data_IF_024796074700
#
_entry.id   IF_024796074700
#
_cell.length_a   1.000
_cell.length_b   1.000
_cell.length_c   1.000
_cell.angle_alpha   90.00
_cell.angle_beta   90.00
_cell.angle_gamma   90.00
#
_symmetry.space_group_name_H-M   'P 1'
#
loop_
_entity.id
_entity.type
_entity.pdbx_description
1 polymer ?
#
# COMPACT_ATOMS: atom_id res chain seq x y z
N UNK A 1 23.44 -12.70 49.16
CA UNK A 1 24.70 -11.46 49.30
C UNK A 1 23.31 -10.84 49.86
N UNK A 2 23.50 -10.16 51.12
CA UNK A 2 23.20 -8.71 51.37
C UNK A 2 23.79 -7.39 51.37
N UNK A 3 22.93 -6.45 51.35
CA UNK A 3 23.57 -5.04 50.94
C UNK A 3 23.95 -4.54 52.71
N UNK A 4 24.87 -3.84 53.05
CA UNK A 4 24.81 -3.26 54.52
C UNK A 4 23.82 -1.75 54.18
N UNK A 5 23.53 -1.60 55.44
CA UNK A 5 22.65 0.05 56.23
C UNK A 5 23.63 0.92 55.99
N UNK A 6 22.48 2.43 55.88
CA UNK A 6 22.63 3.23 56.83
C UNK A 6 22.41 4.82 55.86
N UNK A 7 22.04 5.86 56.01
CA UNK A 7 20.94 6.19 57.25
C UNK A 7 19.40 7.00 57.29
N UNK A 8 19.48 7.58 58.15
CA UNK A 8 17.36 7.24 58.74
C UNK A 8 17.43 9.20 58.78
N UNK A 9 16.25 9.29 58.31
CA UNK A 9 14.95 10.23 59.36
C UNK A 9 15.20 12.08 59.09
N UNK A 10 14.20 12.59 58.70
CA UNK A 10 13.56 13.42 59.19
C UNK A 10 13.58 14.40 60.25
N UNK A 11 12.98 15.98 60.40
CA UNK A 11 11.14 15.85 60.20
C UNK A 11 11.44 17.70 60.04
N UNK A 12 9.84 17.57 59.46
CA UNK A 12 8.57 18.88 59.73
C UNK A 12 9.04 20.21 60.13
N UNK A 13 8.62 21.19 59.08
CA UNK A 13 8.27 21.96 58.98
C UNK A 13 7.75 23.75 60.10
N UNK A 14 7.22 24.98 60.23
CA UNK A 14 7.36 25.36 59.19
C UNK A 14 7.20 27.28 59.71
N UNK A 15 6.36 28.27 59.26
CA UNK A 15 5.93 28.79 57.67
C UNK A 15 6.09 30.25 57.89
N UNK A 16 5.47 30.88 56.70
CA UNK A 16 4.28 32.05 56.38
C UNK A 16 5.00 31.89 54.91
N UNK A 17 3.85 32.30 54.97
CA UNK A 17 2.15 33.02 55.04
C UNK A 17 1.56 33.47 53.76
N UNK A 18 0.33 33.37 53.18
CA UNK A 18 -0.60 34.63 53.04
C UNK A 18 -0.77 35.20 51.48
N UNK A 19 -1.70 34.65 50.84
CA UNK A 19 -3.23 35.19 51.04
C UNK A 19 -4.01 34.76 49.72
N UNK A 20 -4.55 34.28 49.29
CA UNK A 20 -5.70 34.72 48.55
C UNK A 20 -5.65 35.11 46.79
N UNK A 21 -6.47 34.45 45.96
CA UNK A 21 -8.03 34.06 46.33
C UNK A 21 -8.56 34.06 44.59
N UNK A 22 -9.47 32.91 44.20
CA UNK A 22 -9.84 33.21 43.07
C UNK A 22 -10.93 34.40 42.80
N UNK A 23 -11.12 35.03 41.67
CA UNK A 23 -11.97 35.87 40.78
C UNK A 23 -11.69 35.88 39.60
N UNK A 24 -12.49 35.19 38.58
CA UNK A 24 -13.69 35.74 37.68
C UNK A 24 -13.26 36.33 36.60
N UNK A 25 -13.96 36.29 35.67
CA UNK A 25 -14.36 36.72 34.39
C UNK A 25 -14.99 38.36 34.34
N UNK A 26 -14.31 39.14 33.82
CA UNK A 26 -14.89 40.30 33.33
C UNK A 26 -14.53 40.95 32.06
N UNK A 27 -15.61 40.48 31.13
CA UNK A 27 -16.04 41.49 30.22
C UNK A 27 -16.05 43.08 30.46
N UNK A 28 -15.82 43.71 29.85
CA UNK A 28 -15.52 45.50 29.86
C UNK A 28 -14.72 45.93 30.59
N UNK A 29 -14.16 46.70 29.10
CA UNK A 29 -14.50 48.11 28.91
C UNK A 29 -13.40 48.77 27.47
N UNK A 30 -14.31 49.11 26.99
CA UNK A 30 -13.76 50.10 26.15
C UNK A 30 -14.02 49.65 24.23
N UNK A 31 -15.32 49.75 23.69
CA UNK A 31 -15.37 50.14 22.45
C UNK A 31 -14.42 50.70 21.34
N UNK A 32 -14.42 50.70 20.48
CA UNK A 32 -13.54 50.98 19.20
C UNK A 32 -13.31 52.63 19.02
N UNK A 33 -12.14 52.72 18.33
CA UNK A 33 -12.55 53.95 16.62
C UNK A 33 -12.63 53.47 15.33
N UNK A 34 -13.35 53.63 14.54
CA UNK A 34 -13.36 53.27 12.81
C UNK A 34 -12.31 53.60 12.70
N UNK A 35 -12.18 52.97 11.47
CA UNK A 35 -11.81 53.23 10.04
C UNK A 35 -10.18 54.11 9.65
N UNK A 36 -9.20 53.96 8.96
CA UNK A 36 -8.73 54.34 7.33
C UNK A 36 -7.86 53.49 6.91
N UNK A 37 -7.91 52.88 5.70
CA UNK A 37 -7.12 52.26 4.85
C UNK A 37 -7.45 50.46 5.10
N UNK A 38 -7.95 50.37 3.81
CA UNK A 38 -7.83 48.69 3.32
C UNK A 38 -6.79 48.43 2.28
N UNK A 39 -5.69 46.90 1.97
CA UNK A 39 -4.96 46.01 2.64
C UNK A 39 -3.83 46.05 1.14
N UNK A 40 -2.97 45.49 1.78
CA UNK A 40 -3.03 43.89 0.29
C UNK A 40 -2.43 43.36 1.17
N UNK A 41 -2.89 41.85 1.67
CA UNK A 41 -2.62 40.03 0.16
C UNK A 41 -1.36 39.72 0.87
N UNK A 42 -2.15 38.42 1.44
CA UNK A 42 -0.97 37.52 1.56
C UNK A 42 -0.16 37.27 2.77
N UNK A 43 -0.74 36.53 3.51
CA UNK A 43 0.50 35.54 4.30
C UNK A 43 -0.65 34.62 4.89
N UNK A 44 -0.52 33.30 5.10
CA UNK A 44 -1.82 32.06 5.40
C UNK A 44 -1.37 31.64 6.59
N UNK A 45 -2.30 32.08 7.71
CA UNK A 45 -2.90 31.07 9.29
C UNK A 45 -2.17 30.04 8.97
N UNK A 46 -1.39 29.35 10.11
CA UNK A 46 -1.60 28.09 10.60
C UNK A 46 -2.95 27.25 11.22
N UNK A 47 -2.93 26.08 10.70
CA UNK A 47 -3.82 25.12 10.64
C UNK A 47 -5.03 25.00 9.39
N UNK A 48 -4.86 24.45 8.16
CA UNK A 48 -5.66 23.11 7.47
C UNK A 48 -5.04 21.74 8.21
N UNK A 49 -6.16 21.17 8.30
CA UNK A 49 -5.87 19.75 8.08
C UNK A 49 -5.24 19.35 6.59
N UNK A 50 -3.96 18.49 6.54
CA UNK A 50 -3.21 17.96 5.15
C UNK A 50 -4.71 17.35 4.15
N UNK A 51 -5.32 18.77 3.27
CA UNK A 51 -6.16 17.97 2.17
C UNK A 51 -4.79 17.34 1.68
N UNK A 52 -5.50 15.39 1.74
CA UNK A 52 -4.56 14.72 0.80
C UNK A 52 -5.00 14.99 -0.77
N UNK A 53 -3.77 15.95 -1.02
CA UNK A 53 -4.01 16.20 -2.65
C UNK A 53 -4.47 14.64 -3.50
N UNK A 54 -5.25 14.63 -4.16
CA UNK A 54 -5.70 13.70 -4.83
C UNK A 54 -4.20 13.67 -6.00
N UNK A 55 -3.06 12.70 -5.96
CA UNK A 55 -2.00 12.05 -6.35
C UNK A 55 -2.90 12.31 -7.96
N UNK A 56 -1.56 13.05 -8.63
CA UNK A 56 -2.16 12.91 -10.04
C UNK A 56 -2.39 11.64 -10.66
N UNK A 57 -3.36 11.40 -11.37
CA UNK A 57 -3.87 10.11 -12.39
C UNK A 57 -3.21 9.24 -13.05
N UNK A 58 -1.60 10.01 -13.16
CA UNK A 58 -0.77 9.21 -13.93
C UNK A 58 0.66 8.73 -13.28
N UNK A 59 0.80 8.65 -11.98
CA UNK A 59 1.37 7.64 -11.57
C UNK A 59 1.47 6.24 -11.31
N UNK A 60 2.59 5.87 -11.41
CA UNK A 60 2.34 3.83 -11.54
C UNK A 60 1.70 3.49 -9.98
N UNK A 61 0.63 3.01 -10.10
CA UNK A 61 0.01 2.52 -8.72
C UNK A 61 0.68 1.19 -8.18
N UNK A 62 1.08 1.52 -6.79
CA UNK A 62 1.44 0.10 -5.77
C UNK A 62 0.60 -0.22 -5.29
N UNK A 63 0.66 -1.44 -5.09
CA UNK A 63 0.27 -2.43 -4.63
C UNK A 63 0.51 -3.67 -3.89
N UNK A 64 0.69 -4.28 -2.65
CA UNK A 64 1.48 -5.09 -1.61
C UNK A 64 0.28 -5.88 -1.44
N UNK A 65 0.53 -7.49 -1.66
CA UNK A 65 -0.29 -8.79 -1.17
C UNK A 65 0.64 -9.60 -0.82
N UNK A 66 -0.04 -10.73 -0.29
CA UNK A 66 0.20 -12.11 0.12
C UNK A 66 -0.24 -13.00 -0.63
N UNK A 67 0.64 -13.47 -1.62
CA UNK A 67 0.45 -14.40 -2.86
C UNK A 67 0.86 -16.35 -1.82
N UNK A 68 -0.71 -16.96 -2.38
CA UNK A 68 -0.45 -18.01 -1.70
C UNK A 68 -0.26 -18.69 -2.94
N UNK A 69 -0.97 -20.71 -2.65
CA UNK A 69 -0.96 -21.26 -4.15
C UNK A 69 -1.94 -22.70 -2.90
N UNK A 70 -3.16 -22.38 -3.24
CA UNK A 70 -4.41 -23.71 -2.49
C UNK A 70 -4.08 -23.08 -1.26
N UNK A 71 -4.34 -21.73 -0.91
CA UNK A 71 -4.74 -21.42 0.36
C UNK A 71 -3.11 -21.41 1.21
N UNK A 72 -1.96 -22.05 1.05
CA UNK A 72 -1.06 -21.71 1.95
C UNK A 72 0.02 -20.18 1.07
N UNK A 73 0.34 -19.67 1.81
CA UNK A 73 1.06 -18.20 1.60
C UNK A 73 2.53 -19.07 1.59
N UNK A 74 2.97 -18.43 0.06
CA UNK A 74 4.16 -18.33 -0.56
C UNK A 74 5.01 -17.36 -0.25
N UNK A 75 4.53 -16.07 -0.12
CA UNK A 75 5.54 -14.73 -0.07
C UNK A 75 4.76 -14.00 -0.05
N UNK A 76 5.24 -12.52 0.44
CA UNK A 76 4.51 -11.05 0.17
C UNK A 76 4.89 -10.41 -1.12
N UNK A 77 4.46 -9.62 -1.93
CA UNK A 77 5.02 -9.21 -3.22
C UNK A 77 4.09 -8.18 -2.69
N UNK A 78 5.55 -7.00 -3.37
CA UNK A 78 5.10 -5.65 -3.90
C UNK A 78 4.95 -5.30 -5.23
N UNK A 79 4.25 -4.64 -6.01
CA UNK A 79 4.10 -4.95 -7.22
C UNK A 79 3.70 -3.19 -7.60
N UNK A 80 4.51 -2.63 -8.85
CA UNK A 80 4.06 -1.65 -9.10
C UNK A 80 3.87 -1.43 -10.67
N UNK A 81 2.58 -0.60 -11.17
CA UNK A 81 1.90 -0.75 -12.39
C UNK A 81 3.36 -0.51 -13.40
N UNK A 82 3.28 -1.09 -14.65
CA UNK A 82 4.03 -0.23 -15.99
C UNK A 82 3.29 0.88 -16.48
N UNK A 83 2.04 0.97 -16.19
CA UNK A 83 1.40 1.88 -16.83
C UNK A 83 0.37 2.32 -15.90
N UNK A 84 -0.92 3.16 -16.55
CA UNK A 84 -1.45 4.23 -15.70
C UNK A 84 -2.27 3.09 -14.65
N UNK A 85 -2.29 3.08 -12.99
CA UNK A 85 -2.73 2.81 -12.52
C UNK A 85 -4.15 2.00 -12.56
N UNK A 86 -5.08 0.90 -11.37
CA UNK A 86 -6.05 0.79 -11.62
C UNK A 86 -6.47 1.14 -10.30
N UNK A 87 -7.53 2.45 -10.70
CA UNK A 87 -8.30 2.89 -9.45
C UNK A 87 -9.33 2.21 -8.40
N UNK A 88 -9.02 1.64 -8.29
CA UNK A 88 -10.36 0.25 -7.36
C UNK A 88 -9.43 -0.29 -6.39
N UNK A 89 -9.95 -0.59 -4.77
CA UNK A 89 -9.08 -1.15 -4.22
C UNK A 89 -8.25 -2.88 -4.85
N UNK A 90 -7.60 -2.89 -4.78
CA UNK A 90 -6.75 -4.21 -4.87
C UNK A 90 -7.02 -5.43 -3.78
N UNK A 91 -6.67 -6.29 -3.68
CA UNK A 91 -6.56 -7.53 -2.66
C UNK A 91 -5.93 -7.41 -1.84
N UNK A 92 -5.45 -8.02 -0.81
CA UNK A 92 -4.38 -7.95 0.08
C UNK A 92 -3.89 -9.08 -0.03
N UNK A 93 -4.31 -10.18 -0.42
CA UNK A 93 -3.69 -11.55 -1.01
C UNK A 93 -4.45 -12.11 -1.90
N UNK A 94 -3.86 -13.00 -3.22
CA UNK A 94 -4.20 -13.61 -4.12
C UNK A 94 -3.51 -15.15 -3.71
N UNK A 95 -4.92 -15.98 -3.83
CA UNK A 95 -4.64 -17.13 -3.85
C UNK A 95 -4.91 -17.56 -5.26
N UNK A 96 -3.76 -18.07 -5.67
CA UNK A 96 -3.46 -19.12 -6.98
C UNK A 96 -4.48 -20.41 -6.79
N UNK A 97 -5.40 -20.38 -7.36
CA UNK A 97 -6.20 -21.72 -7.18
C UNK A 97 -5.79 -22.56 -8.39
N UNK A 98 -6.09 -21.92 -9.69
CA UNK A 98 -5.96 -22.33 -11.59
C UNK A 98 -4.49 -21.94 -12.06
N UNK A 99 -4.17 -22.58 -12.76
CA UNK A 99 -2.65 -22.89 -12.91
C UNK A 99 -3.14 -23.45 -14.56
N UNK A 100 -3.77 -22.22 -15.75
CA UNK A 100 -3.14 -22.27 -16.93
C UNK A 100 -2.40 -22.47 -18.12
N UNK A 101 -2.13 -22.91 -18.70
CA UNK A 101 -0.84 -23.13 -19.88
C UNK A 101 -0.70 -21.58 -19.83
N UNK A 102 0.55 -21.59 -20.72
CA UNK A 102 1.31 -20.21 -20.71
C UNK A 102 1.08 -20.58 -22.52
N UNK A 103 1.17 -21.34 -23.15
CA UNK A 103 0.93 -21.48 -24.71
C UNK A 103 -0.42 -21.21 -25.08
N UNK A 104 -1.33 -20.88 -24.03
CA UNK A 104 -3.26 -19.95 -24.32
C UNK A 104 -2.56 -19.37 -23.57
N UNK A 105 -1.46 -18.28 -23.38
CA UNK A 105 -1.92 -16.68 -22.92
C UNK A 105 -2.68 -16.15 -23.29
N UNK A 106 -2.89 -16.26 -25.09
CA UNK A 106 -3.52 -15.46 -26.15
C UNK A 106 -4.68 -15.52 -25.58
N UNK A 107 -5.84 -16.63 -25.41
CA UNK A 107 -7.04 -16.86 -24.72
C UNK A 107 -6.84 -16.34 -23.82
N UNK A 108 -6.63 -16.81 -22.78
CA UNK A 108 -6.49 -16.30 -21.26
C UNK A 108 -7.01 -14.74 -21.06
N UNK A 109 -5.60 -14.16 -21.64
CA UNK A 109 -5.16 -12.69 -21.62
C UNK A 109 -6.48 -11.85 -22.73
N UNK A 110 -6.83 -12.64 -23.47
CA UNK A 110 -7.70 -11.98 -24.84
C UNK A 110 -6.66 -11.32 -25.57
N UNK A 111 -5.36 -11.04 -25.64
CA UNK A 111 -4.77 -10.78 -26.16
C UNK A 111 -5.39 -10.21 -27.73
N UNK A 112 -5.52 -10.55 -28.43
CA UNK A 112 -6.45 -10.28 -29.77
C UNK A 112 -7.75 -9.45 -29.79
N UNK A 113 -8.17 -8.99 -28.07
CA UNK A 113 -9.20 -7.78 -28.12
C UNK A 113 -8.53 -6.75 -27.25
N UNK A 114 -8.19 -5.73 -28.56
CA UNK A 114 -7.93 -4.41 -27.60
C UNK A 114 -8.80 -3.58 -26.73
N UNK A 115 -10.07 -3.91 -26.79
CA UNK A 115 -10.88 -3.36 -25.84
C UNK A 115 -10.52 -3.74 -24.64
N UNK A 116 -10.28 -5.02 -24.13
CA UNK A 116 -10.21 -5.55 -23.08
C UNK A 116 -8.94 -4.30 -22.03
N UNK A 117 -9.20 -3.93 -20.93
CA UNK A 117 -8.08 -3.56 -20.02
C UNK A 117 -7.37 -4.55 -19.77
N UNK A 118 -6.05 -4.30 -19.71
CA UNK A 118 -5.14 -5.39 -18.83
C UNK A 118 -3.96 -3.77 -18.37
N UNK A 119 -4.31 -4.05 -16.99
CA UNK A 119 -2.90 -3.24 -15.97
C UNK A 119 -2.04 -4.63 -15.48
N UNK A 120 -0.68 -3.95 -16.26
CA UNK A 120 0.54 -5.42 -15.55
C UNK A 120 1.44 -4.72 -14.37
N UNK A 121 1.47 -5.19 -13.58
CA UNK A 121 2.21 -4.98 -12.15
C UNK A 121 3.64 -5.54 -12.14
N UNK A 122 4.93 -4.99 -12.08
CA UNK A 122 5.70 -6.19 -12.11
C UNK A 122 6.06 -6.50 -10.34
N UNK A 123 6.08 -7.46 -9.87
CA UNK A 123 6.21 -7.93 -8.80
C UNK A 123 7.55 -8.20 -8.22
N UNK A 124 7.50 -8.01 -7.05
CA UNK A 124 9.35 -8.08 -6.15
C UNK A 124 8.63 -8.49 -4.92
N UNK A 125 9.83 -9.33 -4.05
CA UNK A 125 9.57 -9.85 -3.07
C UNK A 125 9.56 -8.39 -2.03
N UNK A 126 8.72 -8.24 -1.37
CA UNK A 126 8.48 -7.43 -0.25
C UNK A 126 9.32 -7.06 0.62
N UNK A 127 10.71 -8.28 1.12
CA UNK A 127 11.72 -8.37 1.71
C UNK A 127 12.77 -9.29 1.37
N UNK A 128 13.76 -9.38 2.18
CA UNK A 128 14.45 -10.76 2.04
C UNK A 128 13.85 -11.89 2.77
N UNK A 129 12.98 -12.06 3.33
CA UNK A 129 12.58 -13.38 3.74
C UNK A 129 11.28 -13.90 2.83
N UNK A 130 10.98 -13.01 1.80
CA UNK A 130 9.77 -13.76 0.89
C UNK A 130 10.54 -13.80 -0.51
N UNK A 131 11.96 -13.53 -0.27
CA UNK A 131 12.71 -13.86 -1.49
C UNK A 131 13.12 -15.34 -1.75
N UNK A 132 12.84 -16.19 -0.93
CA UNK A 132 12.89 -17.46 -1.47
C UNK A 132 11.47 -17.98 -1.84
N UNK A 133 10.39 -17.39 -0.90
CA UNK A 133 9.13 -18.40 -1.48
C UNK A 133 8.86 -17.39 -2.84
N UNK A 134 9.25 -16.47 -3.20
CA UNK A 134 8.80 -16.20 -4.29
C UNK A 134 9.68 -16.43 -5.82
N UNK A 135 10.72 -17.01 -5.09
CA UNK A 135 11.44 -17.41 -6.21
C UNK A 135 11.30 -19.08 -6.56
N UNK A 136 10.87 -19.73 -5.29
CA UNK A 136 10.55 -20.81 -5.33
C UNK A 136 9.02 -20.98 -6.26
N UNK A 137 7.91 -20.03 -6.10
CA UNK A 137 6.88 -19.78 -6.66
C UNK A 137 7.10 -19.78 -8.33
N UNK A 138 8.25 -18.59 -8.74
CA UNK A 138 8.36 -18.14 -10.33
C UNK A 138 8.89 -19.34 -10.62
N UNK A 139 9.66 -20.66 -10.17
CA UNK A 139 10.34 -21.22 -10.81
C UNK A 139 9.28 -23.11 -11.02
N UNK A 140 8.45 -22.47 -10.17
CA UNK A 140 7.49 -23.67 -10.13
C UNK A 140 6.29 -23.26 -11.25
N UNK A 141 6.19 -21.86 -11.21
CA UNK A 141 5.66 -21.52 -12.89
C UNK A 141 5.79 -22.07 -13.77
N UNK A 142 7.35 -21.80 -14.06
CA UNK A 142 8.45 -21.94 -14.77
C UNK A 142 8.71 -23.20 -15.60
N UNK A 143 9.00 -24.10 -14.77
CA UNK A 143 8.87 -25.96 -14.57
C UNK A 143 7.43 -26.26 -15.51
N UNK A 144 6.18 -26.12 -14.27
CA UNK A 144 4.86 -26.13 -14.44
C UNK A 144 4.78 -27.50 -14.01
N UNK A 145 4.05 -28.11 -15.24
CA UNK A 145 3.82 -29.69 -14.95
C UNK A 145 4.01 -30.38 -15.93
N UNK A 146 4.67 -31.61 -16.00
CA UNK A 146 5.13 -32.20 -16.95
C UNK A 146 5.47 -31.38 -18.09
N UNK A 147 6.84 -30.60 -17.83
CA UNK A 147 7.73 -29.58 -18.35
C UNK A 147 7.02 -28.18 -19.07
N UNK A 148 5.51 -28.32 -19.11
CA UNK A 148 4.69 -27.16 -19.53
C UNK A 148 4.68 -26.25 -18.45
N UNK A 149 5.06 -24.61 -18.68
CA UNK A 149 5.02 -23.60 -18.18
C UNK A 149 3.30 -23.26 -18.38
N UNK A 150 3.53 -22.68 -16.71
CA UNK A 150 1.90 -22.14 -16.49
C UNK A 150 2.09 -20.67 -15.81
N UNK A 151 0.68 -20.25 -15.77
CA UNK A 151 0.14 -19.09 -15.27
C UNK A 151 -0.32 -19.10 -13.93
N UNK A 152 -0.25 -18.81 -12.73
CA UNK A 152 -0.91 -18.56 -12.03
C UNK A 152 -2.67 -17.26 -12.08
N UNK A 153 -3.60 -18.13 -11.52
CA UNK A 153 -4.93 -17.64 -11.62
C UNK A 153 -5.44 -17.71 -10.84
N UNK A 154 -6.27 -16.24 -10.43
CA UNK A 154 -6.44 -15.50 -8.96
C UNK A 154 -7.97 -14.91 -9.26
N UNK A 155 -8.61 -15.13 -8.23
CA UNK A 155 -10.50 -15.54 -8.48
C UNK A 155 -10.77 -13.85 -7.30
N UNK A 156 -9.93 -13.27 -6.89
CA UNK A 156 -10.37 -12.29 -5.40
C UNK A 156 -11.26 -11.01 -6.43
N UNK A 157 -10.87 -10.71 -7.36
CA UNK A 157 -11.50 -9.56 -8.22
C UNK A 157 -12.57 -9.76 -8.82
N UNK A 158 -12.99 -11.05 -9.23
CA UNK A 158 -13.68 -11.92 -9.60
C UNK A 158 -15.77 -11.02 -10.22
N UNK A 159 -16.22 -10.98 -8.72
CA UNK A 159 -17.26 -10.00 -8.09
C UNK A 159 -16.84 -8.55 -8.82
N UNK A 160 -15.69 -8.49 -8.76
CA UNK A 160 -15.52 -6.53 -9.61
C UNK A 160 -15.37 -6.52 -11.47
N UNK A 161 -15.80 -7.89 -11.81
CA UNK A 161 -15.51 -8.09 -12.86
C UNK A 161 -14.01 -8.39 -13.92
N UNK A 162 -13.07 -8.15 -12.92
CA UNK A 162 -11.89 -8.63 -13.93
C UNK A 162 -11.05 -9.65 -12.93
N UNK A 163 -10.35 -10.46 -13.91
CA UNK A 163 -9.41 -11.74 -13.48
C UNK A 163 -8.13 -11.51 -13.27
N UNK A 164 -7.30 -12.05 -12.20
CA UNK A 164 -5.93 -11.70 -12.38
C UNK A 164 -5.13 -13.11 -12.32
N UNK A 165 -3.75 -12.67 -13.07
CA UNK A 165 -3.41 -13.57 -13.67
C UNK A 165 -2.18 -13.63 -13.35
N UNK A 166 -0.83 -14.02 -12.94
CA UNK A 166 0.46 -14.25 -11.97
C UNK A 166 1.62 -15.04 -13.84
N UNK A 167 2.03 -13.98 -14.34
CA UNK A 167 3.27 -14.55 -15.16
C UNK A 167 4.51 -15.08 -14.62
N UNK A 168 5.05 -15.92 -15.11
CA UNK A 168 6.60 -15.81 -15.01
C UNK A 168 7.48 -15.28 -15.99
N UNK A 169 8.15 -14.67 -15.63
CA UNK A 169 9.20 -13.67 -17.00
C UNK A 169 9.28 -14.78 -18.15
N UNK A 170 9.11 -14.21 -19.36
CA UNK A 170 9.06 -14.97 -20.59
C UNK A 170 8.20 -14.52 -21.86
N UNK A 171 8.01 -15.37 -22.60
CA UNK A 171 7.25 -14.65 -24.15
C UNK A 171 5.82 -14.00 -23.54
N UNK A 172 4.58 -14.72 -22.71
CA UNK A 172 3.47 -14.37 -22.37
C UNK A 172 3.70 -12.53 -21.70
N UNK A 173 4.82 -12.29 -20.91
CA UNK A 173 4.64 -11.19 -20.23
C UNK A 173 5.27 -10.12 -21.27
N UNK A 174 6.18 -10.98 -22.34
CA UNK A 174 6.33 -9.92 -23.54
C UNK A 174 5.51 -9.42 -24.14
N UNK A 175 4.74 -10.04 -24.89
CA UNK A 175 3.28 -10.11 -25.52
C UNK A 175 2.45 -8.89 -25.05
N UNK A 176 2.44 -8.43 -23.23
CA UNK A 176 1.93 -7.53 -22.78
C UNK A 176 2.84 -6.37 -22.88
N UNK A 177 4.48 -6.14 -23.18
CA UNK A 177 5.17 -5.22 -23.40
C UNK A 177 5.91 -5.30 -21.84
N UNK A 178 6.22 -5.99 -21.49
CA UNK A 178 7.09 -6.29 -20.21
C UNK A 178 8.29 -7.19 -20.67
N UNK A 179 9.69 -6.56 -20.13
CA UNK A 179 10.35 -6.68 -20.28
C UNK A 179 12.00 -7.22 -19.71
N UNK A 180 11.23 -7.03 -18.12
CA UNK A 180 11.89 -7.08 -17.13
C UNK A 180 12.13 -8.59 -16.99
N UNK A 181 12.76 -8.93 -15.69
CA UNK A 181 13.30 -10.68 -15.66
C UNK A 181 12.01 -11.10 -13.75
N UNK A 182 10.96 -10.01 -13.70
CA UNK A 182 10.55 -10.46 -12.32
C UNK A 182 8.95 -11.19 -12.81
N UNK A 183 8.28 -11.74 -12.39
CA UNK A 183 7.12 -12.50 -12.43
C UNK A 183 5.81 -11.14 -12.38
N UNK A 184 5.29 -10.92 -13.04
CA UNK A 184 3.67 -10.04 -13.41
C UNK A 184 2.60 -10.38 -13.04
N UNK A 185 1.96 -9.29 -12.45
CA UNK A 185 0.43 -9.60 -12.23
C UNK A 185 0.17 -8.43 -13.22
N UNK A 186 -1.19 -9.79 -13.41
CA UNK A 186 -2.07 -9.05 -14.54
C UNK A 186 -3.30 -8.97 -14.03
N UNK A 187 -3.94 -7.54 -14.29
CA UNK A 187 -5.12 -7.48 -14.30
C UNK A 187 -6.15 -6.96 -15.28
N UNK A 188 -7.23 -8.25 -15.82
CA UNK A 188 -8.01 -7.66 -16.88
C UNK A 188 -9.38 -7.57 -16.32
N UNK A 189 -9.74 -7.17 -17.49
CA UNK A 189 -11.82 -6.92 -17.82
C UNK A 189 -11.98 -8.28 -17.96
N UNK A 190 -13.21 -8.24 -17.62
CA UNK A 190 -13.97 -9.45 -18.40
C UNK A 190 -14.45 -9.36 -19.48
#
# INVERSE_FOLDING_TARGET
>A
MFPPRGRSRSPNRPPSGDMMRKRDRSWERGGPPPDMMRPPINGPLPNSPRMMEPRPFDAPSEWNFELKRSHKVKCRCSATSLSVGFNRQLPLYLDVVTLPHLNRSGEFLQLDRPNIRRVVYELKPESMADASGYAEFRDYLIQGRNGHARAGAASEMEPQGFKIFILPPGQAARQLGYKGDHMVAVLRSR
#
